data_IF_924514128707
#
_entry.id   IF_924514128707
#
_cell.length_a   1.000
_cell.length_b   1.000
_cell.length_c   1.000
_cell.angle_alpha   90.00
_cell.angle_beta   90.00
_cell.angle_gamma   90.00
#
_symmetry.space_group_name_H-M   'P 1'
#
loop_
_entity.id
_entity.type
_entity.pdbx_description
1 polymer ?
#
# COMPACT_ATOMS: atom_id res chain seq x y z
N UNK A 1 -74.82 9.61 44.94
CA UNK A 1 -73.16 9.61 44.48
C UNK A 1 -72.50 8.49 45.15
N UNK A 2 -71.35 7.39 44.10
CA UNK A 2 -71.00 6.67 44.60
C UNK A 2 -69.09 6.93 44.22
N UNK A 3 -68.61 7.75 44.91
CA UNK A 3 -67.31 7.82 44.75
C UNK A 3 -66.02 6.43 44.91
N UNK A 4 -65.81 5.34 43.73
CA UNK A 4 -64.92 5.05 44.02
C UNK A 4 -63.46 4.96 43.71
N UNK A 5 -62.72 4.34 44.64
CA UNK A 5 -61.26 5.19 45.11
C UNK A 5 -60.89 3.47 44.46
N UNK A 6 -60.00 4.16 43.26
CA UNK A 6 -58.76 2.64 42.31
C UNK A 6 -57.21 3.31 43.37
N UNK A 7 -56.96 2.21 44.14
CA UNK A 7 -55.71 2.20 44.64
C UNK A 7 -54.68 1.73 43.25
N UNK A 8 -54.17 2.34 42.47
CA UNK A 8 -52.86 2.09 41.49
C UNK A 8 -52.00 1.63 41.91
N UNK A 9 -51.18 0.39 41.68
CA UNK A 9 -50.40 -0.03 42.16
C UNK A 9 -49.26 0.11 41.26
N UNK A 10 -48.25 0.83 41.27
CA UNK A 10 -46.77 1.43 40.49
C UNK A 10 -46.74 -0.16 40.52
N UNK A 11 -46.15 -1.19 39.93
CA UNK A 11 -45.00 -2.11 39.69
C UNK A 11 -43.79 -1.46 39.27
N UNK A 12 -42.52 -1.35 39.80
CA UNK A 12 -41.11 -1.05 39.70
C UNK A 12 -40.99 -2.00 38.93
N UNK A 13 -40.64 -2.39 37.86
CA UNK A 13 -39.75 -3.02 36.78
C UNK A 13 -38.56 -2.58 36.95
N UNK A 14 -37.50 -3.12 38.13
CA UNK A 14 -36.11 -3.52 37.89
C UNK A 14 -35.65 -4.42 36.91
N UNK A 15 -35.17 -3.23 35.68
CA UNK A 15 -34.43 -4.04 34.34
C UNK A 15 -33.13 -3.91 34.70
N UNK A 16 -32.81 -5.16 34.82
CA UNK A 16 -31.57 -5.44 34.89
C UNK A 16 -30.62 -5.27 33.84
N UNK A 17 -30.02 -3.91 33.29
CA UNK A 17 -28.80 -3.57 32.40
C UNK A 17 -28.01 -4.70 32.60
N UNK A 18 -27.92 -5.96 31.70
CA UNK A 18 -26.56 -7.00 31.73
C UNK A 18 -26.11 -6.34 30.81
N UNK A 19 -24.68 -4.88 31.90
CA UNK A 19 -23.83 -4.52 30.91
C UNK A 19 -22.77 -5.87 30.35
N UNK A 20 -22.92 -6.33 29.70
CA UNK A 20 -21.99 -6.97 28.75
C UNK A 20 -20.89 -5.91 28.21
N UNK A 21 -19.98 -6.17 29.73
CA UNK A 21 -18.33 -6.02 29.14
C UNK A 21 -17.74 -6.54 28.09
N UNK A 22 -17.95 -5.89 26.54
CA UNK A 22 -17.02 -6.83 25.68
C UNK A 22 -16.15 -6.34 25.97
N UNK A 23 -14.85 -6.73 25.73
CA UNK A 23 -13.29 -6.13 25.91
C UNK A 23 -13.56 -6.39 24.46
N UNK A 24 -13.37 -4.86 23.54
CA UNK A 24 -13.23 -4.55 22.23
C UNK A 24 -11.53 -5.33 22.21
N UNK A 25 -11.96 -6.64 21.27
CA UNK A 25 -10.55 -7.21 21.28
C UNK A 25 -10.15 -6.76 20.33
N UNK A 26 -8.69 -6.66 20.39
CA UNK A 26 -8.17 -5.64 18.85
C UNK A 26 -8.68 -6.45 17.50
N UNK A 27 -8.79 -6.25 16.07
CA UNK A 27 -9.14 -7.02 15.67
C UNK A 27 -7.38 -7.99 15.24
N UNK A 28 -7.66 -9.37 15.15
CA UNK A 28 -6.65 -9.98 14.62
C UNK A 28 -6.31 -10.12 13.36
N UNK A 29 -5.37 -10.97 12.66
CA UNK A 29 -4.91 -11.31 11.23
C UNK A 29 -5.58 -12.30 10.84
N UNK A 30 -6.58 -12.31 9.30
CA UNK A 30 -6.88 -13.23 9.30
C UNK A 30 -6.28 -14.91 9.16
N UNK A 31 -5.00 -14.72 9.10
CA UNK A 31 -4.09 -15.82 9.29
C UNK A 31 -4.13 -16.17 10.40
N UNK A 32 -4.04 -15.82 12.02
CA UNK A 32 -4.30 -16.16 13.25
C UNK A 32 -4.37 -17.60 13.54
N UNK A 33 -4.10 -18.19 13.90
CA UNK A 33 -4.01 -19.89 14.58
C UNK A 33 -4.60 -19.23 15.89
N UNK A 34 -5.43 -20.37 16.22
CA UNK A 34 -5.92 -20.90 17.47
C UNK A 34 -4.81 -20.75 18.75
N UNK A 35 -4.90 -20.07 20.01
CA UNK A 35 -3.40 -19.64 20.76
C UNK A 35 -2.44 -18.96 20.32
N UNK A 36 -2.23 -18.40 18.79
CA UNK A 36 -1.49 -17.20 18.87
C UNK A 36 -1.47 -15.71 19.19
N UNK A 37 -0.90 -15.43 19.19
CA UNK A 37 -1.01 -13.62 19.80
C UNK A 37 -0.51 -12.95 18.74
N UNK A 38 -1.07 -11.49 18.72
CA UNK A 38 -0.47 -10.77 17.29
C UNK A 38 -0.90 -9.32 18.01
N UNK A 39 0.27 -8.47 17.81
CA UNK A 39 0.23 -7.06 18.99
C UNK A 39 0.21 -6.24 17.15
N UNK A 40 -0.93 -5.46 17.07
CA UNK A 40 -0.95 -4.19 16.37
C UNK A 40 0.17 -3.23 16.40
N UNK A 41 0.34 -2.97 15.43
CA UNK A 41 1.73 -1.71 15.54
C UNK A 41 1.12 -0.73 14.85
N UNK A 42 0.97 0.12 15.66
CA UNK A 42 0.28 1.73 15.55
C UNK A 42 0.98 2.56 15.25
N UNK A 43 2.20 2.68 14.98
CA UNK A 43 3.20 3.45 14.07
C UNK A 43 2.95 2.83 12.57
N UNK A 44 2.35 1.92 11.86
CA UNK A 44 2.14 1.64 10.99
C UNK A 44 0.46 0.88 10.71
N UNK A 45 -0.71 1.44 11.27
CA UNK A 45 -1.71 0.86 11.32
C UNK A 45 -2.68 2.26 11.63
N UNK A 46 -3.63 2.26 10.71
CA UNK A 46 -4.27 3.36 10.64
C UNK A 46 -5.85 3.30 9.85
N UNK A 47 -6.74 3.37 10.50
CA UNK A 47 -8.14 3.63 9.98
C UNK A 47 -8.92 4.69 9.82
N UNK A 48 -7.55 5.46 9.28
CA UNK A 48 -8.14 7.13 8.47
C UNK A 48 -8.98 7.87 9.11
N UNK A 49 -9.44 7.99 10.44
CA UNK A 49 -10.54 8.97 10.65
C UNK A 49 -9.62 10.20 10.89
N UNK A 50 -8.35 10.40 10.90
CA UNK A 50 -8.00 11.53 10.27
C UNK A 50 -6.36 11.66 9.16
N UNK A 51 -5.98 12.72 8.84
CA UNK A 51 -4.93 12.84 8.28
C UNK A 51 -3.84 12.90 9.16
N UNK A 52 -2.89 11.69 9.90
CA UNK A 52 -2.08 11.96 10.66
C UNK A 52 -0.70 12.00 9.99
N UNK A 53 -0.32 13.07 9.71
CA UNK A 53 1.26 13.58 9.54
C UNK A 53 2.27 13.11 9.84
N UNK A 54 2.23 13.29 11.28
CA UNK A 54 3.26 12.92 12.28
C UNK A 54 3.49 11.03 12.34
N UNK A 55 2.31 10.21 12.18
CA UNK A 55 2.93 9.01 11.26
C UNK A 55 2.78 8.50 10.14
N UNK A 56 2.55 9.35 9.20
CA UNK A 56 2.77 9.49 7.69
C UNK A 56 3.37 10.29 6.99
N UNK A 57 4.17 10.18 5.86
CA UNK A 57 4.51 11.08 5.22
C UNK A 57 4.14 11.04 3.92
N UNK A 58 2.85 12.34 3.44
CA UNK A 58 2.46 12.50 2.41
C UNK A 58 3.03 13.11 1.35
N UNK A 59 4.23 13.69 1.59
CA UNK A 59 5.03 14.39 0.64
C UNK A 59 6.52 13.77 0.50
N UNK A 60 6.72 12.79 -0.48
CA UNK A 60 8.43 11.87 0.21
C UNK A 60 9.38 12.13 -0.93
N UNK A 61 10.39 11.94 -1.17
CA UNK A 61 11.15 11.95 -2.07
C UNK A 61 10.33 11.35 -3.58
N UNK A 62 10.60 12.60 -4.49
CA UNK A 62 10.59 12.19 -6.01
C UNK A 62 10.75 11.28 -6.99
N UNK A 63 9.90 10.11 -7.51
CA UNK A 63 10.46 9.53 -8.19
C UNK A 63 9.73 9.38 -9.39
N UNK A 64 10.01 8.33 -10.36
CA UNK A 64 8.89 8.44 -11.55
C UNK A 64 8.85 9.32 -12.31
N UNK A 65 7.78 9.97 -12.96
CA UNK A 65 7.85 10.87 -14.00
C UNK A 65 6.34 11.84 -13.32
N UNK A 66 6.13 11.91 -12.07
CA UNK A 66 5.31 13.00 -11.35
C UNK A 66 6.07 13.40 -9.85
N UNK A 67 5.18 14.16 -9.67
CA UNK A 67 5.65 14.50 -8.23
C UNK A 67 4.39 13.92 -6.71
N UNK A 68 5.02 13.66 -5.58
CA UNK A 68 4.37 13.75 -4.76
C UNK A 68 3.58 15.22 -4.28
N UNK A 69 2.08 15.51 -3.76
CA UNK A 69 2.37 16.54 -3.14
C UNK A 69 0.91 16.10 -2.06
N UNK A 70 1.54 16.84 -1.07
CA UNK A 70 0.59 16.43 0.07
C UNK A 70 -0.94 16.83 -0.29
N UNK A 71 -1.30 17.79 -0.82
CA UNK A 71 -2.61 18.31 -1.23
C UNK A 71 -3.15 17.39 -2.11
N UNK A 72 -2.89 15.96 -2.84
CA UNK A 72 -2.95 15.23 -3.28
C UNK A 72 -3.26 13.76 -2.11
N UNK A 73 -3.16 13.69 -1.00
CA UNK A 73 -3.81 12.87 -0.24
C UNK A 73 -4.64 13.76 1.09
N UNK A 74 -6.07 13.20 0.76
CA UNK A 74 -7.12 13.87 1.72
C UNK A 74 -7.73 12.50 2.57
N UNK A 75 -8.13 12.82 4.11
CA UNK A 75 -9.17 11.90 4.51
C UNK A 75 -10.51 12.53 5.08
N UNK A 76 -11.70 11.80 4.27
CA UNK A 76 -12.90 11.96 4.56
C UNK A 76 -13.40 10.85 4.71
N UNK A 77 -14.59 10.97 6.10
CA UNK A 77 -15.46 9.61 6.16
C UNK A 77 -14.90 8.48 6.35
N UNK A 78 -13.60 8.40 7.29
CA UNK A 78 -12.65 7.42 7.47
C UNK A 78 -11.91 6.74 6.14
N UNK A 79 -12.14 7.21 5.26
CA UNK A 79 -11.40 6.65 4.10
C UNK A 79 -10.16 8.07 3.72
N UNK A 80 -9.10 7.36 3.42
CA UNK A 80 -8.46 8.26 2.98
C UNK A 80 -8.05 7.57 1.09
N UNK A 81 -8.23 9.23 0.78
CA UNK A 81 -7.46 9.43 -0.76
C UNK A 81 -6.42 9.69 -1.27
N UNK A 82 -6.14 9.04 -2.35
CA UNK A 82 -4.70 9.21 -2.84
C UNK A 82 -5.00 9.68 -4.43
N UNK A 83 -5.01 10.75 -5.04
CA UNK A 83 -5.81 11.19 -6.12
C UNK A 83 -4.18 11.64 -7.28
N UNK A 84 -4.40 11.12 -8.06
CA UNK A 84 -3.00 11.64 -9.27
C UNK A 84 -4.39 12.56 -9.90
N UNK A 85 -3.81 13.98 -10.45
CA UNK A 85 -3.97 15.11 -11.40
C UNK A 85 -3.11 15.17 -12.26
N UNK A 86 -3.79 15.84 -13.84
CA UNK A 86 -3.23 15.88 -15.06
C UNK A 86 -2.77 17.59 -14.40
N UNK A 87 -1.29 18.23 -14.04
CA UNK A 87 -0.35 19.01 -13.63
C UNK A 87 0.53 18.82 -14.24
N UNK A 88 0.99 20.26 -14.90
CA UNK A 88 2.21 20.51 -15.26
C UNK A 88 2.92 21.21 -14.68
N UNK A 89 4.33 20.74 -14.62
CA UNK A 89 5.17 21.12 -13.67
C UNK A 89 6.66 20.89 -14.02
N UNK A 90 7.65 21.51 -13.46
CA UNK A 90 8.81 21.33 -13.27
C UNK A 90 9.61 20.80 -12.14
N UNK A 91 10.59 19.66 -12.19
CA UNK A 91 11.56 19.40 -11.17
C UNK A 91 12.91 18.87 -11.50
N UNK A 92 14.03 18.14 -10.81
CA UNK A 92 14.97 18.00 -11.02
C UNK A 92 14.64 16.31 -11.58
N UNK A 93 14.95 15.84 -12.37
CA UNK A 93 14.77 14.60 -12.77
C UNK A 93 16.12 13.95 -13.28
N UNK A 94 16.38 12.43 -12.53
CA UNK A 94 17.34 11.37 -12.67
C UNK A 94 16.62 10.79 -14.55
N UNK A 95 17.87 11.14 -15.10
CA UNK A 95 17.94 10.50 -16.49
C UNK A 95 18.77 9.44 -16.48
N UNK A 96 18.58 8.29 -15.57
CA UNK A 96 19.32 7.17 -15.57
C UNK A 96 19.53 6.23 -17.18
N UNK A 97 19.10 6.94 -18.42
CA UNK A 97 20.09 6.24 -19.68
C UNK A 97 21.33 7.08 -19.59
N UNK A 98 21.31 8.33 -19.54
CA UNK A 98 22.44 9.34 -19.45
C UNK A 98 23.48 9.35 -18.19
N UNK A 99 22.59 9.00 -16.85
CA UNK A 99 23.36 8.53 -15.73
C UNK A 99 23.43 10.07 -15.27
N UNK A 100 22.70 11.03 -15.67
CA UNK A 100 22.69 12.72 -15.27
C UNK A 100 21.43 13.25 -14.44
N UNK A 101 21.84 14.34 -13.79
CA UNK A 101 20.51 15.13 -13.33
C UNK A 101 19.99 16.16 -14.07
N UNK A 102 18.28 16.16 -14.77
CA UNK A 102 18.41 17.43 -15.82
C UNK A 102 17.34 17.92 -14.83
N UNK A 103 17.89 19.75 -14.57
CA UNK A 103 17.40 20.30 -14.01
C UNK A 103 15.93 21.32 -14.76
N UNK A 104 14.90 21.51 -14.06
CA UNK A 104 13.73 22.27 -14.77
C UNK A 104 13.65 21.29 -15.54
N UNK A 105 12.62 19.88 -15.65
CA UNK A 105 12.65 18.80 -16.19
C UNK A 105 11.31 19.05 -15.87
N UNK A 106 10.26 18.51 -17.33
CA UNK A 106 8.80 18.97 -17.52
C UNK A 106 8.23 18.01 -17.18
N UNK A 107 6.62 17.46 -16.17
CA UNK A 107 6.44 16.57 -16.39
C UNK A 107 4.98 17.21 -16.07
N UNK A 108 4.19 16.66 -16.38
CA UNK A 108 2.81 16.42 -17.14
C UNK A 108 1.31 15.83 -15.19
N UNK A 109 1.93 15.30 -14.37
CA UNK A 109 1.15 14.94 -13.42
C UNK A 109 1.70 15.01 -12.08
N UNK A 110 0.78 15.00 -10.92
CA UNK A 110 1.12 14.99 -9.73
C UNK A 110 0.13 13.54 -9.23
N UNK A 111 0.77 12.90 -8.20
CA UNK A 111 0.08 12.37 -6.97
C UNK A 111 -0.14 12.47 -5.86
N UNK A 112 -0.88 11.36 -5.31
CA UNK A 112 -0.85 10.98 -3.36
C UNK A 112 -0.02 9.86 -3.32
N UNK A 113 0.32 9.96 -1.96
CA UNK A 113 1.29 9.08 -1.16
C UNK A 113 0.90 9.01 -0.04
N UNK A 114 1.14 7.81 1.02
CA UNK A 114 1.06 8.26 2.33
C UNK A 114 2.53 6.90 3.00
N UNK A 115 3.34 7.42 3.05
CA UNK A 115 4.61 6.38 3.53
C UNK A 115 4.64 6.77 4.92
N UNK A 116 4.57 5.44 5.56
CA UNK A 116 4.95 5.32 7.12
C UNK A 116 6.16 6.15 7.70
N UNK A 117 5.98 6.55 8.83
CA UNK A 117 7.85 7.15 9.07
C UNK A 117 8.59 6.25 10.08
N UNK A 118 7.85 5.24 10.25
CA UNK A 118 8.16 4.09 10.87
C UNK A 118 8.80 3.24 10.07
N UNK A 119 9.55 2.47 10.76
CA UNK A 119 9.94 0.66 9.20
C UNK A 119 9.54 -0.46 10.21
N UNK A 120 9.83 -1.12 9.42
CA UNK A 120 9.44 -2.68 9.69
C UNK A 120 9.90 -3.63 8.75
N UNK A 121 10.06 -4.84 9.39
CA UNK A 121 10.18 -5.98 7.96
C UNK A 121 9.17 -7.06 8.41
N UNK A 122 9.49 -8.18 9.43
CA UNK A 122 8.84 -9.14 9.88
C UNK A 122 7.14 -9.08 9.77
N UNK A 123 5.78 -9.46 9.71
CA UNK A 123 4.61 -9.36 10.25
C UNK A 123 3.83 -9.30 8.88
N UNK A 124 2.34 -9.78 9.43
CA UNK A 124 1.24 -9.74 8.67
C UNK A 124 0.88 -7.98 8.29
N UNK A 125 0.81 -7.40 6.92
CA UNK A 125 -0.19 -6.54 7.13
C UNK A 125 -0.55 -6.83 6.25
N UNK A 126 -1.81 -6.09 5.89
CA UNK A 126 -3.11 -5.62 5.03
C UNK A 126 -3.61 -4.18 4.93
N UNK A 127 -4.38 -4.03 3.80
CA UNK A 127 -4.96 -3.02 3.47
C UNK A 127 -6.08 -2.91 2.77
N UNK A 128 -7.35 -2.57 2.94
CA UNK A 128 -8.39 -2.46 2.40
C UNK A 128 -8.30 -1.22 0.97
N UNK A 129 -8.47 -1.58 0.28
CA UNK A 129 -8.42 -0.48 -1.00
C UNK A 129 -9.28 -0.89 -1.80
N UNK A 130 -10.00 0.36 -2.36
CA UNK A 130 -10.85 0.67 -3.90
C UNK A 130 -9.50 1.17 -4.72
N UNK A 131 -9.96 0.57 -5.77
CA UNK A 131 -8.86 1.00 -7.08
C UNK A 131 -9.52 2.37 -7.28
N UNK A 132 -8.26 2.93 -8.95
CA UNK A 132 -9.24 4.13 -8.89
C UNK A 132 -9.95 3.70 -10.62
N UNK A 133 -10.74 4.21 -10.61
CA UNK A 133 -11.90 4.27 -11.80
C UNK A 133 -10.76 4.05 -12.98
N UNK A 134 -10.12 5.45 -13.46
CA UNK A 134 -9.29 5.64 -14.90
C UNK A 134 -8.06 4.15 -15.36
N UNK A 135 -8.65 3.00 -16.00
CA UNK A 135 -7.64 1.96 -16.36
C UNK A 135 -7.62 2.59 -17.92
N UNK A 136 -6.80 2.50 -18.48
CA UNK A 136 -5.27 2.22 -18.06
C UNK A 136 -5.06 3.60 -17.81
N UNK A 137 -3.76 3.86 -16.97
CA UNK A 137 -3.42 5.28 -16.76
C UNK A 137 -2.24 5.41 -15.40
N UNK A 138 -3.30 4.71 -14.32
CA UNK A 138 -2.67 4.53 -12.73
C UNK A 138 -2.64 3.60 -12.51
N UNK A 139 -1.72 3.19 -11.41
CA UNK A 139 -1.97 1.95 -10.68
C UNK A 139 -1.60 2.29 -8.78
N UNK A 140 -2.77 1.81 -8.71
CA UNK A 140 -2.81 2.30 -7.29
C UNK A 140 -2.00 0.37 -6.01
N UNK A 141 -1.09 0.92 -5.37
CA UNK A 141 0.03 0.18 -4.95
C UNK A 141 -0.47 0.40 -3.35
N UNK A 142 0.35 -0.92 -2.59
CA UNK A 142 0.35 -1.42 -1.28
C UNK A 142 1.61 -2.06 -1.31
N UNK A 143 2.87 -1.38 -0.41
CA UNK A 143 4.09 -1.83 -0.62
C UNK A 143 4.94 -1.42 0.23
N UNK A 144 5.95 -2.14 0.34
CA UNK A 144 7.10 -1.02 1.40
C UNK A 144 8.76 -1.53 1.16
N UNK A 145 9.29 -0.57 1.38
CA UNK A 145 10.63 -0.52 0.65
C UNK A 145 11.63 0.51 2.11
N UNK A 146 12.94 -0.34 1.56
CA UNK A 146 14.38 0.12 2.36
C UNK A 146 14.94 1.54 1.92
N UNK A 147 15.66 1.87 2.43
CA UNK A 147 16.46 3.38 1.89
C UNK A 147 17.51 2.11 0.81
N UNK A 148 18.24 2.75 -0.17
CA UNK A 148 19.19 1.97 -0.98
C UNK A 148 20.42 1.82 0.13
N UNK A 149 21.42 1.36 0.72
CA UNK A 149 22.77 1.25 1.04
C UNK A 149 23.47 1.00 0.16
N UNK A 150 24.04 1.72 -0.76
CA UNK A 150 25.75 1.66 -1.46
C UNK A 150 26.43 1.13 -1.20
N UNK A 151 27.26 1.28 0.75
CA UNK A 151 28.20 1.31 1.71
C UNK A 151 28.45 -0.66 1.63
N UNK A 152 26.95 -1.02 1.33
CA UNK A 152 27.47 -2.34 1.75
C UNK A 152 27.63 -3.13 0.05
N UNK A 153 29.65 -3.56 0.01
CA UNK A 153 29.89 -4.14 -1.28
C UNK A 153 30.18 -5.54 -1.11
N UNK A 154 29.83 -6.51 0.11
CA UNK A 154 30.86 -7.84 0.56
C UNK A 154 29.39 -8.89 -0.81
N UNK A 155 29.73 -9.68 -1.18
CA UNK A 155 29.25 -11.05 -2.11
C UNK A 155 27.96 -11.19 -0.91
N UNK A 156 26.54 -11.29 -1.85
CA UNK A 156 25.81 -11.29 -0.73
C UNK A 156 25.14 -10.32 -0.43
N UNK A 157 25.47 -9.23 0.23
CA UNK A 157 24.84 -8.41 1.11
C UNK A 157 23.74 -7.23 0.07
N UNK A 158 22.52 -7.48 0.38
CA UNK A 158 21.56 -6.55 0.51
C UNK A 158 21.44 -5.25 0.24
N UNK A 159 21.56 -4.56 -0.55
CA UNK A 159 22.02 -2.89 -0.65
C UNK A 159 19.95 -2.10 -0.37
N UNK A 160 19.27 -3.07 -0.85
CA UNK A 160 17.85 -2.28 -0.59
C UNK A 160 16.72 -3.91 -0.88
N UNK A 161 16.10 -3.93 -0.41
CA UNK A 161 14.33 -4.67 -0.01
C UNK A 161 13.37 -3.80 -0.29
N UNK A 162 12.28 -4.73 -1.22
CA UNK A 162 10.92 -3.79 -1.65
C UNK A 162 10.22 -5.46 -1.38
N UNK A 163 8.97 -4.95 -1.05
CA UNK A 163 7.43 -5.81 -0.97
C UNK A 163 6.49 -5.20 -1.83
N UNK A 164 5.98 -5.83 -2.48
CA UNK A 164 4.74 -4.97 -3.15
C UNK A 164 3.89 -5.82 -2.92
N UNK A 165 2.96 -5.56 -1.94
CA UNK A 165 1.65 -6.09 -1.45
C UNK A 165 0.62 -6.50 -2.67
N UNK A 166 0.18 -5.39 -3.51
CA UNK A 166 -0.41 -5.10 -4.69
C UNK A 166 0.24 -4.13 -5.41
N UNK A 167 0.44 -4.13 -6.52
CA UNK A 167 0.53 -3.23 -7.77
C UNK A 167 -0.95 -3.53 -8.61
N UNK A 168 -2.50 -2.64 -8.43
CA UNK A 168 -3.42 -2.90 -9.62
C UNK A 168 -3.15 -2.27 -10.83
N UNK A 169 -3.63 -2.56 -11.56
CA UNK A 169 -4.24 -2.21 -12.87
C UNK A 169 -3.06 -1.57 -14.05
N UNK A 170 -1.63 -1.95 -13.86
CA UNK A 170 -0.87 -2.00 -14.10
C UNK A 170 -0.38 -2.61 -15.75
N UNK A 171 -1.13 -3.62 -15.50
CA UNK A 171 -1.10 -4.57 -16.63
C UNK A 171 -2.03 -4.51 -17.86
N UNK A 172 -2.49 -5.27 -18.84
CA UNK A 172 -3.06 -5.18 -19.95
C UNK A 172 -4.42 -5.67 -19.78
N UNK A 173 -4.63 -6.05 -18.57
CA UNK A 173 -6.39 -6.05 -18.19
C UNK A 173 -7.08 -5.52 -16.90
N UNK A 174 -8.33 -5.03 -16.51
CA UNK A 174 -8.20 -4.60 -15.19
C UNK A 174 -7.67 -5.22 -13.80
N UNK A 175 -8.29 -6.49 -14.58
CA UNK A 175 -8.17 -7.80 -13.28
C UNK A 175 -6.89 -8.33 -13.44
N UNK A 176 -6.23 -8.02 -13.79
CA UNK A 176 -4.47 -8.51 -13.65
C UNK A 176 -3.95 -7.97 -12.70
N UNK A 177 -3.25 -8.00 -11.29
CA UNK A 177 -2.67 -7.80 -10.40
C UNK A 177 -1.61 -8.45 -9.73
N UNK A 178 -0.65 -7.72 -9.91
CA UNK A 178 1.05 -8.15 -9.66
C UNK A 178 0.88 -7.98 -8.12
N UNK A 179 1.75 -9.15 -7.43
CA UNK A 179 2.24 -9.49 -5.69
C UNK A 179 3.61 -9.30 -6.04
N UNK A 180 4.48 -8.40 -6.22
CA UNK A 180 6.15 -8.58 -6.77
C UNK A 180 6.82 -8.22 -5.39
N UNK A 181 8.43 -8.69 -5.94
CA UNK A 181 9.61 -7.92 -5.21
C UNK A 181 10.40 -7.14 -5.99
N UNK A 182 11.17 -7.07 -5.29
CA UNK A 182 12.56 -5.86 -5.97
C UNK A 182 13.04 -6.03 -4.62
N UNK A 183 14.80 -6.09 -5.39
CA UNK A 183 15.77 -5.78 -4.29
C UNK A 183 17.00 -5.64 -5.16
N UNK A 184 18.15 -5.29 -4.40
CA UNK A 184 19.64 -4.92 -4.87
C UNK A 184 20.63 -6.06 -3.91
N UNK A 185 20.91 -6.77 -4.78
CA UNK A 185 22.26 -7.47 -4.04
C UNK A 185 23.71 -8.02 -4.65
N UNK A 186 24.46 -7.52 -4.29
CA UNK A 186 25.52 -8.04 -4.38
C UNK A 186 25.86 -9.52 -5.06
N UNK A 187 25.95 -9.67 -6.46
CA UNK A 187 26.06 -10.28 -7.26
C UNK A 187 27.74 -10.50 -8.08
N UNK A 188 28.05 -11.35 -8.48
CA UNK A 188 29.70 -11.38 -8.85
C UNK A 188 30.56 -9.94 -8.39
N UNK A 189 30.58 -9.66 -7.46
CA UNK A 189 31.12 -8.69 -7.17
C UNK A 189 30.21 -7.00 -7.08
N UNK A 190 29.61 -7.02 -7.64
CA UNK A 190 28.51 -6.05 -8.04
C UNK A 190 27.36 -5.76 -7.69
N UNK A 191 26.54 -4.58 -7.50
CA UNK A 191 25.06 -4.80 -7.13
C UNK A 191 24.64 -5.19 -8.37
N UNK A 192 23.86 -5.77 -8.07
CA UNK A 192 22.59 -6.90 -9.01
C UNK A 192 21.20 -6.15 -8.98
N UNK A 193 20.51 -5.04 -9.44
CA UNK A 193 18.78 -5.09 -9.26
C UNK A 193 18.38 -6.74 -9.74
N UNK A 194 17.46 -7.37 -9.16
CA UNK A 194 16.33 -8.35 -9.25
C UNK A 194 15.42 -7.89 -9.33
N UNK A 195 14.84 -7.72 -10.46
CA UNK A 195 12.70 -7.83 -10.89
C UNK A 195 11.93 -8.65 -11.49
N UNK A 196 10.62 -8.43 -11.16
CA UNK A 196 9.87 -9.65 -11.44
C UNK A 196 10.01 -9.97 -12.99
N UNK A 197 10.53 -8.98 -13.86
CA UNK A 197 10.16 -9.59 -14.81
C UNK A 197 11.60 -9.98 -15.42
N UNK A 198 12.75 -10.01 -14.67
CA UNK A 198 14.29 -10.02 -14.86
C UNK A 198 14.05 -11.72 -14.53
N UNK A 199 13.93 -12.03 -12.83
CA UNK A 199 14.36 -12.89 -11.73
C UNK A 199 12.45 -13.53 -11.78
N UNK A 200 11.10 -13.86 -12.25
CA UNK A 200 10.26 -14.28 -12.15
C UNK A 200 10.07 -15.45 -10.97
N UNK A 201 11.08 -16.19 -10.97
CA UNK A 201 11.28 -17.22 -10.62
C UNK A 201 11.03 -16.97 -8.66
N UNK A 202 11.86 -15.99 -8.43
CA UNK A 202 11.99 -15.44 -7.11
C UNK A 202 11.36 -14.18 -6.61
N UNK A 203 11.29 -13.38 -7.65
CA UNK A 203 10.39 -11.78 -8.04
C UNK A 203 8.89 -11.50 -8.31
N UNK A 204 8.39 -12.49 -8.92
CA UNK A 204 7.23 -11.88 -9.39
C UNK A 204 5.80 -13.10 -9.15
N UNK A 205 5.06 -12.38 -8.54
CA UNK A 205 3.45 -13.13 -8.86
C UNK A 205 2.31 -12.66 -9.45
N UNK A 206 1.88 -12.73 -10.66
CA UNK A 206 0.57 -12.28 -11.34
C UNK A 206 -0.51 -12.74 -10.63
N UNK A 207 -1.29 -12.57 -10.64
CA UNK A 207 -2.41 -12.77 -10.32
C UNK A 207 -4.08 -12.33 -11.10
N UNK A 208 -5.08 -13.27 -11.52
CA UNK A 208 -6.04 -12.80 -12.56
C UNK A 208 -7.34 -12.77 -10.94
N UNK A 209 -7.77 -11.57 -10.65
CA UNK A 209 -8.47 -11.03 -9.70
C UNK A 209 -9.92 -11.64 -10.07
N UNK A 210 -10.75 -12.04 -9.14
CA UNK A 210 -12.41 -12.70 -9.41
C UNK A 210 -13.10 -11.32 -9.80
N UNK A 211 -12.56 -10.34 -9.49
CA UNK A 211 -13.45 -8.93 -9.68
C UNK A 211 -12.62 -7.91 -10.47
N UNK A 212 -13.01 -7.03 -10.42
CA UNK A 212 -13.12 -5.51 -10.77
C UNK A 212 -12.51 -5.03 -9.65
N UNK A 213 -11.04 -4.51 -9.64
CA UNK A 213 -10.39 -3.72 -8.56
C UNK A 213 -10.89 -2.50 -8.01
N UNK A 214 -11.58 -1.56 -9.27
CA UNK A 214 -12.17 -0.15 -8.45
C UNK A 214 -13.53 0.21 -8.73
N UNK A 215 -14.12 -1.20 -8.81
CA UNK A 215 -15.51 -1.39 -8.63
C UNK A 215 -15.85 -1.21 -6.86
N UNK A 216 -15.37 -1.59 -6.47
CA UNK A 216 -15.29 -2.08 -4.58
C UNK A 216 -13.89 -2.44 -4.18
N UNK A 217 -14.25 -2.04 -2.79
CA UNK A 217 -13.17 -2.75 -1.61
C UNK A 217 -12.60 -3.43 -1.11
N UNK A 218 -11.64 -3.82 -1.69
CA UNK A 218 -11.10 -5.31 -1.21
C UNK A 218 -9.90 -5.42 -0.28
N UNK A 219 -9.41 -6.78 0.62
CA UNK A 219 -8.50 -6.66 0.86
C UNK A 219 -7.59 -7.01 0.33
N UNK A 220 -6.28 -6.68 0.62
CA UNK A 220 -4.83 -6.95 0.03
C UNK A 220 -3.80 -7.18 1.57
N UNK A 221 -3.20 -8.14 1.87
CA UNK A 221 -2.43 -8.46 2.72
C UNK A 221 -1.05 -9.50 2.40
N UNK A 222 -0.12 -9.36 3.51
CA UNK A 222 1.43 -9.97 3.15
C UNK A 222 2.08 -10.19 4.58
N UNK A 223 1.83 -11.67 4.69
CA UNK A 223 2.75 -12.21 5.57
C UNK A 223 3.97 -12.51 5.63
N UNK A 224 4.79 -11.57 5.87
CA UNK A 224 6.87 -11.56 5.78
C UNK A 224 6.83 -12.37 7.43
N UNK A 225 7.62 -13.46 6.75
CA UNK A 225 8.43 -14.19 7.81
C UNK A 225 10.21 -14.22 7.40
N UNK A 226 10.94 -14.43 8.18
CA UNK A 226 12.17 -14.75 7.97
C UNK A 226 12.59 -15.61 6.83
N UNK A 227 11.56 -16.56 6.74
CA UNK A 227 11.82 -17.71 5.77
C UNK A 227 10.99 -17.48 4.51
N UNK A 228 9.90 -16.62 4.57
CA UNK A 228 8.80 -16.62 3.65
C UNK A 228 7.89 -15.77 3.43
N UNK A 229 7.65 -15.46 2.61
CA UNK A 229 6.12 -14.22 2.19
C UNK A 229 5.12 -14.86 1.39
N UNK A 230 4.37 -14.53 2.01
CA UNK A 230 2.86 -14.94 1.52
C UNK A 230 2.09 -13.70 1.53
N UNK A 231 1.21 -13.93 -0.03
CA UNK A 231 0.42 -12.25 -0.69
C UNK A 231 -1.25 -13.61 -0.19
N UNK A 232 -2.19 -12.58 -0.22
CA UNK A 232 -3.52 -12.37 0.37
C UNK A 232 -4.29 -11.53 -0.52
N UNK A 233 -5.43 -12.03 -1.41
CA UNK A 233 -6.39 -11.13 -1.96
C UNK A 233 -7.58 -11.83 -1.07
N UNK A 234 -8.40 -11.09 -0.81
CA UNK A 234 -9.47 -11.80 0.22
C UNK A 234 -9.34 -12.48 1.02
N UNK A 235 -8.59 -12.58 1.90
CA UNK A 235 -7.97 -13.72 2.30
C UNK A 235 -7.50 -15.02 1.80
N UNK A 236 -7.82 -14.93 0.19
CA UNK A 236 -7.39 -16.01 -0.32
C UNK A 236 -5.91 -16.16 -0.44
N UNK A 237 -4.92 -16.79 -0.58
CA UNK A 237 -3.35 -16.94 -0.48
C UNK A 237 -3.18 -16.82 -2.26
N UNK A 238 -2.35 -15.94 -2.79
CA UNK A 238 -2.73 -15.65 -4.61
C UNK A 238 -0.96 -15.68 -5.22
N UNK A 239 -0.29 -15.36 -3.74
CA UNK A 239 1.41 -15.36 -4.07
C UNK A 239 2.32 -16.21 -2.85
N UNK A 240 3.52 -16.76 -3.26
CA UNK A 240 4.20 -16.99 -2.33
C UNK A 240 6.10 -16.99 -3.15
N UNK A 241 6.40 -16.87 -2.10
CA UNK A 241 8.04 -16.77 -2.12
C UNK A 241 8.61 -17.09 -1.34
N UNK A 242 9.66 -17.73 -1.00
CA UNK A 242 11.16 -17.46 0.21
C UNK A 242 11.60 -15.90 0.14
N UNK A 243 11.85 -15.70 1.14
CA UNK A 243 12.28 -14.55 1.86
C UNK A 243 14.00 -14.68 1.84
N UNK A 244 14.53 -14.47 0.54
CA UNK A 244 16.16 -14.25 0.35
C UNK A 244 16.51 -13.20 0.81
N UNK A 245 15.61 -12.17 0.96
CA UNK A 245 16.49 -10.98 0.07
C UNK A 245 15.93 -9.48 1.33
N UNK A 246 14.61 -9.93 1.59
CA UNK A 246 13.75 -9.07 1.91
C UNK A 246 13.56 -8.72 3.87
N UNK A 247 14.81 -8.39 4.31
CA UNK A 247 14.89 -8.28 5.73
C UNK A 247 15.11 -7.06 6.22
N UNK A 248 15.52 -5.54 5.48
CA UNK A 248 15.59 -4.57 5.74
C UNK A 248 14.86 -4.03 6.11
N UNK A 249 14.75 -3.08 7.48
CA UNK A 249 14.10 -2.11 7.63
C UNK A 249 13.56 -1.33 6.38
N UNK A 250 11.93 -1.73 6.44
CA UNK A 250 11.32 -0.70 5.00
C UNK A 250 9.98 0.31 5.81
N UNK A 251 10.08 1.00 4.90
CA UNK A 251 8.40 2.04 5.23
C UNK A 251 7.40 1.57 4.76
N UNK A 252 6.10 1.56 5.34
CA UNK A 252 4.65 0.82 5.17
C UNK A 252 4.42 2.53 3.56
N UNK A 253 3.98 1.64 2.30
CA UNK A 253 3.60 2.82 1.69
C UNK A 253 2.44 2.44 0.73
N UNK A 254 1.15 3.60 1.02
CA UNK A 254 0.24 3.46 0.11
C UNK A 254 0.53 4.36 -1.11
N UNK A 255 0.34 4.12 -2.43
CA UNK A 255 0.82 5.12 -3.14
C UNK A 255 0.04 4.73 -4.35
N UNK A 256 -0.90 5.53 -5.08
CA UNK A 256 -0.87 6.05 -7.16
C UNK A 256 -0.22 6.34 -7.93
N UNK A 257 0.72 5.44 -8.30
CA UNK A 257 1.70 5.17 -9.14
C UNK A 257 1.17 5.72 -10.78
N UNK A 258 1.82 6.59 -11.94
CA UNK A 258 1.73 6.91 -13.60
C UNK A 258 1.94 5.69 -14.08
N UNK A 259 0.93 4.69 -15.53
CA UNK A 259 1.12 4.17 -16.01
C UNK A 259 1.11 4.30 -17.14
N UNK A 260 1.35 3.49 -18.43
CA UNK A 260 1.38 3.51 -19.89
C UNK A 260 -0.77 3.96 -19.70
N UNK A 261 -1.01 4.25 -20.66
CA UNK A 261 -0.19 5.23 -21.73
C UNK A 261 0.71 6.06 -21.39
N UNK A 262 0.49 6.82 -20.53
CA UNK A 262 1.24 8.19 -20.01
C UNK A 262 3.24 7.91 -19.73
N UNK A 263 3.04 6.60 -19.59
CA UNK A 263 4.93 6.41 -19.92
C UNK A 263 5.69 5.50 -20.15
N UNK A 264 6.95 5.58 -20.30
CA UNK A 264 7.53 4.61 -21.30
C UNK A 264 8.53 3.94 -19.89
N UNK A 265 9.18 2.85 -20.29
CA UNK A 265 9.95 1.93 -19.28
C UNK A 265 11.34 1.91 -19.71
N UNK A 266 12.28 2.21 -19.98
CA UNK A 266 13.53 2.24 -20.05
C UNK A 266 14.65 2.47 -19.01
N UNK A 267 15.60 2.15 -19.21
CA UNK A 267 17.17 2.10 -18.32
C UNK A 267 16.35 1.99 -16.70
N UNK A 268 15.76 1.08 -16.49
CA UNK A 268 14.92 0.82 -15.41
C UNK A 268 14.35 1.81 -14.28
N UNK A 269 13.90 2.76 -15.43
CA UNK A 269 13.12 3.46 -14.51
C UNK A 269 11.89 4.28 -15.51
N UNK A 270 10.79 4.97 -15.45
CA UNK A 270 9.85 5.81 -16.27
C UNK A 270 10.72 6.88 -16.83
N UNK A 271 9.54 7.18 -18.03
CA UNK A 271 10.26 8.75 -18.82
C UNK A 271 8.88 8.90 -19.62
N UNK A 272 8.25 9.77 -19.01
CA UNK A 272 7.06 10.64 -19.97
C UNK A 272 6.48 10.07 -20.91
N UNK A 273 5.41 10.02 -21.60
CA UNK A 273 5.45 9.96 -22.71
C UNK A 273 4.84 10.67 -23.20
N UNK A 274 4.43 11.05 -24.64
CA UNK A 274 4.16 11.99 -25.52
C UNK A 274 2.40 12.05 -24.80
N UNK A 275 1.39 11.47 -24.31
CA UNK A 275 0.18 11.29 -23.93
C UNK A 275 0.34 11.82 -22.64
N UNK A 276 -0.30 13.09 -22.75
CA UNK A 276 -0.05 13.84 -21.70
C UNK A 276 -1.73 14.53 -21.42
N UNK A 277 -2.73 13.33 -21.88
CA UNK A 277 -4.45 14.07 -21.34
C UNK A 277 -4.37 14.02 -20.28
N UNK A 278 -5.80 15.12 -20.11
CA UNK A 278 -6.21 15.21 -19.09
C UNK A 278 -7.57 14.34 -18.68
N UNK A 279 -7.68 13.69 -20.21
CA UNK A 279 -8.66 12.72 -19.94
C UNK A 279 -9.04 11.82 -18.77
N UNK A 280 -10.16 11.53 -18.01
CA UNK A 280 -10.10 10.38 -16.94
C UNK A 280 -9.04 10.89 -15.38
N UNK A 281 -9.00 12.13 -15.42
CA UNK A 281 -8.31 12.94 -14.28
C UNK A 281 -8.83 14.32 -14.06
N UNK A 282 -9.16 14.24 -12.55
CA UNK A 282 -8.19 13.00 -11.28
C UNK A 282 -8.79 12.18 -11.56
N UNK A 283 -8.00 11.13 -10.74
CA UNK A 283 -8.70 9.88 -10.51
C UNK A 283 -7.94 9.97 -9.31
N UNK A 284 -8.52 8.62 -8.20
CA UNK A 284 -8.14 8.94 -7.20
C UNK A 284 -8.20 6.66 -6.89
N UNK A 285 -7.47 6.30 -6.17
CA UNK A 285 -7.68 5.14 -4.72
C UNK A 285 -8.04 5.66 -3.86
N UNK A 286 -8.75 4.64 -3.59
CA UNK A 286 -9.47 4.58 -1.86
C UNK A 286 -8.79 3.73 -0.79
N UNK A 287 -8.68 3.91 -0.05
CA UNK A 287 -8.34 3.18 1.57
C UNK A 287 -9.00 3.47 2.52
N UNK A 288 -9.86 2.40 2.89
CA UNK A 288 -10.83 2.18 4.11
C UNK A 288 -9.69 2.26 5.58
N UNK A 289 -8.81 1.31 5.69
CA UNK A 289 -8.09 1.14 6.47
C UNK A 289 -6.26 0.68 6.26
N UNK A 290 -5.35 0.66 7.03
CA UNK A 290 -4.02 -0.28 6.76
C UNK A 290 -4.04 -0.53 8.20
N UNK A 291 -3.59 -1.93 8.18
CA UNK A 291 -2.92 -3.01 9.53
C UNK A 291 -1.95 -3.75 9.50
N UNK A 292 -1.12 -3.32 10.17
CA UNK A 292 0.45 -3.98 10.69
C UNK A 292 0.14 -4.99 11.79
N UNK A 293 0.37 -6.20 11.92
CA UNK A 293 0.44 -7.24 13.28
C UNK A 293 1.65 -7.63 13.46
N UNK A 294 2.49 -8.00 14.66
CA UNK A 294 3.61 -8.70 14.79
C UNK A 294 3.13 -10.04 15.65
N UNK A 295 3.53 -10.94 15.16
CA UNK A 295 3.18 -12.55 16.11
C UNK A 295 4.16 -12.65 17.39
N UNK A 296 3.52 -12.46 18.04
CA UNK A 296 4.58 -12.59 19.87
C UNK A 296 5.03 -14.43 19.55
#
# INVERSE_FOLDING_TARGET
MKTNNKVKLIAISLSLILGSAGGNAQPMPHIAQPGENWVLQTERSDEFDIKDAEKWNFQTENYGVWSWKDENASVSDGILKLTTKRETHLRTFWDGCNKTKVPKYRLFYTSGVAKSRATGNYGYYEARIKGADKFPGVSPAFWMYSKIDRTLTNEGDVQYSEIDVVELTQKQTVQESDHDLHNIVIKDGAPKWMRPGSSPETNHNGYHLPFDPSEDFHTYGVNVTKNDITWYVDNVQVGYKKNLYWHREMNLTLSQGLRAPHTQWKCNQFYPSDNQSAQGFPTSMEIDYVRTWLKQ
#
